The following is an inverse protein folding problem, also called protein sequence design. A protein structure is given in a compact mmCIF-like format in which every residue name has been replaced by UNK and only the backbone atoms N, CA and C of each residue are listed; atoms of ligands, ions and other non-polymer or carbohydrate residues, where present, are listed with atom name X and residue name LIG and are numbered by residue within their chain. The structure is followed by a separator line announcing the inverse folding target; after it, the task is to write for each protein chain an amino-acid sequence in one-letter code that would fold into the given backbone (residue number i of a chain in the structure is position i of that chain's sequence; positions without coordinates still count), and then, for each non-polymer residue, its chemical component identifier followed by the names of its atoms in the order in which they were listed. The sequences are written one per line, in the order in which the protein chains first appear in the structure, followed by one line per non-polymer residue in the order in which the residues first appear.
data_IF_734572936516
#
_entry.id   IF_734572936516
#
_cell.length_a   1.000
_cell.length_b   1.000
_cell.length_c   1.000
_cell.angle_alpha   90.00
_cell.angle_beta   90.00
_cell.angle_gamma   90.00
#
_symmetry.space_group_name_H-M   'P 1'
#
loop_
_entity.id
_entity.type
_entity.pdbx_description
1 polymer ?
#
# COMPACT_ATOMS: atom_id res chain seq x y z
N UNK A 1 -3.86 8.23 9.50
CA UNK A 1 -3.49 7.45 10.38
C UNK A 1 -2.28 8.15 11.38
N UNK A 2 -2.54 7.95 12.81
CA UNK A 2 -1.08 8.58 13.21
C UNK A 2 0.06 7.99 13.32
N UNK A 3 0.98 8.58 12.34
CA UNK A 3 1.88 7.82 11.44
C UNK A 3 3.11 7.99 12.76
N UNK A 4 3.13 8.53 13.61
CA UNK A 4 4.13 8.82 14.71
C UNK A 4 4.34 7.54 15.96
N UNK A 5 3.38 6.56 16.05
CA UNK A 5 2.90 5.90 16.73
C UNK A 5 3.80 4.94 15.98
N UNK A 6 4.02 4.75 14.72
CA UNK A 6 4.73 3.30 13.82
C UNK A 6 5.98 3.69 14.01
N UNK A 7 6.20 4.75 14.18
CA UNK A 7 7.67 5.46 13.70
C UNK A 7 8.42 5.18 15.55
N UNK A 8 7.56 5.03 16.95
CA UNK A 8 8.25 5.01 17.63
C UNK A 8 8.41 3.71 17.79
N UNK A 9 7.33 2.92 17.83
CA UNK A 9 7.52 1.17 18.06
C UNK A 9 8.06 0.55 16.78
N UNK A 10 8.79 0.84 15.97
CA UNK A 10 9.52 -0.25 14.72
C UNK A 10 10.70 -0.66 15.38
N UNK A 11 11.08 -2.27 15.16
CA UNK A 11 11.94 -2.71 15.69
C UNK A 11 13.62 -2.86 14.09
N UNK A 12 14.33 -2.06 14.43
CA UNK A 12 15.22 -1.81 13.53
C UNK A 12 15.90 -2.85 12.68
N UNK A 13 15.35 -4.00 12.90
CA UNK A 13 16.16 -4.94 12.16
C UNK A 13 14.90 -5.88 10.98
N UNK A 14 13.57 -5.22 10.89
CA UNK A 14 12.94 -5.04 10.32
C UNK A 14 12.13 -3.94 9.35
N UNK A 15 11.95 -4.35 8.57
CA UNK A 15 11.26 -2.88 7.75
C UNK A 15 9.93 -2.16 7.92
N UNK A 16 10.26 -1.26 7.89
CA UNK A 16 9.00 -0.08 8.92
C UNK A 16 7.94 0.32 8.41
N UNK A 17 7.92 0.20 6.73
CA UNK A 17 6.20 0.48 6.33
C UNK A 17 6.92 -0.24 4.75
N UNK A 18 5.73 -1.20 4.03
CA UNK A 18 5.71 -1.86 3.15
C UNK A 18 4.59 -1.13 2.18
N UNK A 19 4.74 -0.43 1.18
CA UNK A 19 3.74 0.35 0.11
C UNK A 19 3.46 -0.77 -1.02
N UNK A 20 2.64 -1.54 -0.96
CA UNK A 20 2.15 -2.57 -2.10
C UNK A 20 1.17 -2.43 -2.70
N UNK A 21 1.45 -2.13 -3.91
CA UNK A 21 1.13 -1.60 -4.96
C UNK A 21 1.00 0.19 -5.30
N UNK A 22 2.30 0.65 -5.26
CA UNK A 22 2.72 1.61 -4.52
C UNK A 22 3.12 3.02 -5.70
N UNK A 23 2.55 2.11 -6.81
CA UNK A 23 3.42 2.91 -7.81
C UNK A 23 4.30 3.87 -8.21
N UNK A 24 4.00 4.98 -8.20
CA UNK A 24 5.63 6.02 -8.17
C UNK A 24 5.82 6.06 -6.86
N UNK A 25 5.32 5.50 -5.79
CA UNK A 25 6.09 5.77 -4.27
C UNK A 25 5.43 7.18 -3.59
N UNK A 26 4.71 7.95 -4.26
CA UNK A 26 4.32 8.78 -3.66
C UNK A 26 4.40 9.25 -1.93
N UNK A 27 3.55 8.32 -1.58
CA UNK A 27 3.13 8.08 -0.15
C UNK A 27 4.33 7.81 0.63
N UNK A 28 5.36 6.93 0.18
CA UNK A 28 6.45 6.58 0.75
C UNK A 28 7.47 8.01 1.15
N UNK A 29 7.87 9.23 -0.36
CA UNK A 29 7.96 10.38 -0.37
C UNK A 29 7.33 11.41 0.74
N UNK A 30 6.03 10.88 1.25
CA UNK A 30 5.28 11.94 2.33
C UNK A 30 5.41 11.57 3.06
N UNK A 31 5.87 10.01 4.00
CA UNK A 31 5.72 9.36 4.74
C UNK A 31 7.33 10.12 5.01
N UNK A 32 8.30 9.68 4.32
CA UNK A 32 9.92 10.18 4.92
C UNK A 32 9.93 11.66 5.18
N UNK A 33 8.99 12.81 4.23
CA UNK A 33 9.23 14.01 4.42
C UNK A 33 8.43 14.42 6.26
N UNK A 34 7.88 13.35 6.58
CA UNK A 34 7.28 13.59 8.03
C UNK A 34 7.95 12.75 8.91
N UNK A 35 8.41 11.99 8.56
CA UNK A 35 9.83 11.42 9.16
C UNK A 35 10.89 11.37 8.83
N UNK A 36 11.97 12.39 8.79
CA UNK A 36 13.15 11.94 8.25
C UNK A 36 14.19 11.16 9.19
N UNK A 37 14.25 11.12 9.81
CA UNK A 37 14.82 10.66 10.97
C UNK A 37 14.79 8.50 10.62
N UNK A 38 14.27 8.67 9.91
CA UNK A 38 13.46 7.22 9.68
C UNK A 38 15.35 6.21 9.32
N UNK A 39 15.09 5.05 9.42
CA UNK A 39 16.72 4.28 9.01
C UNK A 39 16.47 4.45 7.48
N UNK A 40 17.30 4.94 6.54
CA UNK A 40 17.77 4.33 5.28
C UNK A 40 17.38 2.95 4.58
N UNK A 41 16.34 2.98 3.67
CA UNK A 41 15.87 1.70 3.51
C UNK A 41 14.86 0.84 3.81
N UNK A 42 14.55 1.36 5.31
CA UNK A 42 13.71 1.25 6.33
C UNK A 42 12.18 0.97 5.53
N UNK A 43 11.77 1.57 4.24
CA UNK A 43 10.67 2.22 3.76
C UNK A 43 10.92 0.75 2.29
N UNK A 44 9.78 0.36 1.79
CA UNK A 44 9.53 -1.04 0.61
C UNK A 44 8.69 -0.15 -0.25
N UNK A 45 8.99 -0.33 -1.60
CA UNK A 45 8.04 0.16 -2.44
C UNK A 45 7.66 -1.40 -3.64
N UNK A 46 6.92 -1.62 -3.44
CA UNK A 46 6.05 -2.84 -4.23
C UNK A 46 5.29 -2.71 -5.42
N UNK A 47 5.54 -2.98 -6.32
CA UNK A 47 4.47 -2.99 -7.64
C UNK A 47 4.93 -4.20 -8.37
N UNK A 48 4.85 -4.30 -9.64
CA UNK A 48 4.80 -5.07 -10.57
C UNK A 48 6.40 -4.64 -11.39
N UNK A 49 7.14 -5.35 -11.77
CA UNK A 49 8.35 -4.97 -12.32
C UNK A 49 8.21 -4.27 -13.52
N UNK A 50 7.42 -4.04 -14.22
CA UNK A 50 7.01 -3.05 -15.46
C UNK A 50 7.00 -1.67 -15.00
N UNK A 51 5.98 -1.78 -14.00
CA UNK A 51 5.65 -0.60 -13.19
C UNK A 51 6.80 -0.05 -12.93
N UNK A 52 7.25 -0.59 -12.26
CA UNK A 52 9.06 0.12 -11.80
C UNK A 52 10.45 0.35 -12.55
N UNK A 53 10.00 -0.10 -13.89
CA UNK A 53 11.50 0.18 -15.01
C UNK A 53 11.99 1.53 -14.92
N UNK A 54 10.83 2.73 -14.78
CA UNK A 54 11.70 3.42 -15.61
C UNK A 54 11.51 4.20 -14.27
N UNK A 55 11.24 4.19 -12.99
CA UNK A 55 10.89 4.90 -11.76
C UNK A 55 11.86 5.35 -11.31
N UNK A 56 12.53 6.79 -11.15
CA UNK A 56 13.15 7.40 -10.41
C UNK A 56 12.66 7.43 -8.91
N UNK A 57 13.16 6.54 -7.87
CA UNK A 57 12.74 6.52 -6.60
C UNK A 57 13.88 7.39 -5.84
N UNK A 58 13.82 8.09 -4.70
CA UNK A 58 14.69 8.48 -3.64
C UNK A 58 15.57 7.06 -3.50
N UNK A 59 16.56 7.19 -3.16
CA UNK A 59 17.98 6.05 -2.50
C UNK A 59 17.54 5.63 -1.54
N UNK A 60 16.72 6.67 -0.06
CA UNK A 60 16.04 5.48 0.83
C UNK A 60 15.14 5.37 1.01
N UNK A 61 14.55 5.08 -0.22
CA UNK A 61 12.77 3.89 -0.49
C UNK A 61 13.97 2.87 -0.66
N UNK A 62 13.50 1.68 -0.69
CA UNK A 62 13.93 0.20 -0.94
C UNK A 62 13.06 -0.67 -2.51
N UNK A 63 13.41 -0.29 -3.61
CA UNK A 63 12.32 -1.09 -4.36
C UNK A 63 12.41 -2.53 -4.52
N UNK A 64 11.22 -2.79 -4.35
CA UNK A 64 11.30 -4.33 -4.12
C UNK A 64 10.27 -5.17 -5.69
N UNK A 65 10.30 -5.30 -6.55
CA UNK A 65 9.61 -6.00 -7.55
C UNK A 65 8.42 -7.36 -7.08
N UNK A 66 7.06 -7.01 -6.61
CA UNK A 66 6.08 -8.51 -6.44
C UNK A 66 5.00 -7.86 -7.33
N UNK A 67 4.49 -8.74 -7.13
CA UNK A 67 2.37 -9.53 -7.86
C UNK A 67 2.17 -9.80 -6.26
N UNK A 68 1.20 -8.85 -6.17
CA UNK A 68 0.59 -9.75 -4.76
C UNK A 68 -0.58 -10.56 -4.59
N UNK A 69 -0.82 -10.83 -5.54
CA UNK A 69 -1.47 -12.21 -6.01
C UNK A 69 -0.55 -13.23 -5.37
N UNK A 70 0.77 -13.31 -5.78
CA UNK A 70 2.08 -14.03 -5.22
C UNK A 70 2.43 -13.94 -3.42
N UNK A 71 2.38 -15.08 -3.19
CA UNK A 71 2.98 -14.62 -1.40
C UNK A 71 3.36 -13.73 -1.15
N UNK A 72 3.89 -12.96 -0.28
CA UNK A 72 4.50 -11.72 0.14
C UNK A 72 5.55 -11.87 0.56
N UNK A 73 6.86 -11.48 -0.02
CA UNK A 73 8.04 -11.72 0.24
C UNK A 73 8.81 -11.45 1.55
N UNK A 74 7.87 -9.74 1.99
CA UNK A 74 8.53 -9.12 3.13
C UNK A 74 7.32 -9.72 4.09
N UNK A 75 8.62 -10.10 5.59
CA UNK A 75 7.39 -10.57 6.66
C UNK A 75 8.02 -9.47 7.85
N UNK A 76 6.87 -9.56 8.53
CA UNK A 76 6.99 -8.85 10.14
C UNK A 76 6.97 -6.97 9.88
N UNK A 77 6.90 -6.90 8.72
CA UNK A 77 7.27 -5.19 8.68
C UNK A 77 6.28 -4.49 9.72
N UNK A 78 6.60 -3.17 10.70
CA UNK A 78 5.47 -2.38 10.82
C UNK A 78 4.34 -2.00 10.33
N UNK A 79 4.04 -1.85 9.21
CA UNK A 79 3.08 -1.29 8.38
C UNK A 79 3.14 -2.20 6.92
N UNK A 80 2.01 -2.59 6.43
CA UNK A 80 1.83 -2.58 5.07
C UNK A 80 0.48 -1.69 4.46
N UNK A 81 0.62 -1.12 3.67
CA UNK A 81 0.37 0.11 3.34
C UNK A 81 0.16 -0.21 1.68
N UNK A 82 -1.52 0.72 1.28
CA UNK A 82 -2.52 0.12 0.13
C UNK A 82 -2.88 1.49 -0.16
N UNK A 83 -2.65 1.90 -0.98
CA UNK A 83 -3.29 2.55 -1.68
C UNK A 83 -4.07 2.35 -2.88
N UNK A 84 -5.62 3.37 -2.63
CA UNK A 84 -5.89 2.56 -4.24
C UNK A 84 -5.64 1.05 -4.86
N UNK A 85 -6.15 0.49 -4.19
CA UNK A 85 -5.91 -0.45 -4.77
C UNK A 85 -7.05 -2.42 -4.60
N UNK A 86 -7.26 -2.32 -3.90
CA UNK A 86 -8.20 -3.22 -3.43
C UNK A 86 -9.81 -2.79 -4.10
N UNK A 87 -9.88 -1.19 -4.32
CA UNK A 87 -11.03 -1.16 -5.67
C UNK A 87 -11.35 -2.15 -6.60
N UNK A 88 -9.80 -1.80 -7.41
CA UNK A 88 -9.54 -2.96 -8.53
C UNK A 88 -10.10 -4.24 -9.25
N UNK A 89 -10.39 -4.69 -7.80
CA UNK A 89 -10.48 -6.53 -7.63
C UNK A 89 -11.84 -6.86 -7.27
N UNK A 90 -12.10 -7.90 -7.47
CA UNK A 90 -13.37 -8.66 -6.48
C UNK A 90 -13.24 -9.05 -5.82
N UNK A 91 -14.22 -9.18 -4.49
CA UNK A 91 -14.32 -9.97 -3.22
C UNK A 91 -13.36 -11.34 -3.22
N UNK A 92 -12.69 -11.88 -3.81
CA UNK A 92 -12.44 -13.14 -3.72
C UNK A 92 -10.95 -12.74 -4.11
N UNK A 93 -10.29 -11.94 -4.89
CA UNK A 93 -8.60 -11.32 -5.49
C UNK A 93 -8.62 -10.79 -4.38
N UNK A 94 -9.65 -9.84 -3.45
CA UNK A 94 -9.23 -8.85 -2.70
C UNK A 94 -8.91 -9.57 -1.63
N UNK A 95 -9.86 -10.79 -0.77
CA UNK A 95 -9.52 -11.47 -0.06
C UNK A 95 -8.37 -12.30 0.07
N UNK A 96 -7.62 -12.53 -1.35
CA UNK A 96 -6.50 -13.58 -1.78
C UNK A 96 -5.10 -12.50 -1.52
N UNK A 97 -5.37 -11.18 -1.63
CA UNK A 97 -4.54 -10.66 -1.86
C UNK A 97 -4.39 -9.78 -0.43
N UNK A 98 -5.62 -9.72 0.48
CA UNK A 98 -5.24 -9.27 1.93
C UNK A 98 -4.79 -10.85 3.04
N UNK A 99 -5.26 -12.02 2.15
CA UNK A 99 -4.35 -13.11 2.88
C UNK A 99 -3.34 -13.00 3.02
N UNK A 100 -2.49 -12.92 1.70
CA UNK A 100 -1.08 -12.97 1.59
C UNK A 100 0.03 -12.05 2.47
N UNK A 101 -0.72 -10.74 2.58
CA UNK A 101 -0.77 -9.63 3.95
C UNK A 101 -0.90 -10.28 5.47
N UNK A 102 -1.69 -10.69 5.49
CA UNK A 102 -2.05 -11.42 6.64
C UNK A 102 -1.44 -12.36 7.24
N UNK A 103 -0.57 -12.90 6.32
CA UNK A 103 0.45 -14.51 6.45
C UNK A 103 1.48 -13.93 6.79
N UNK A 104 1.86 -12.71 6.62
CA UNK A 104 3.16 -12.42 6.77
C UNK A 104 3.03 -11.00 8.15
N UNK A 105 2.53 -10.81 8.33
CA UNK A 105 2.11 -10.38 9.57
C UNK A 105 2.37 -10.49 10.83
N UNK A 106 3.37 -10.17 12.45
CA UNK A 106 3.15 -10.50 13.30
C UNK A 106 2.13 -9.95 14.23
N UNK A 107 1.61 -10.97 14.53
CA UNK A 107 0.63 -10.47 15.74
C UNK A 107 0.99 -9.48 16.77
N UNK A 108 -0.35 -8.71 16.94
CA UNK A 108 0.35 -7.41 17.99
C UNK A 108 0.76 -6.21 17.49
N UNK A 109 2.08 -6.70 16.64
CA UNK A 109 3.15 -5.50 16.16
C UNK A 109 2.69 -4.82 14.88
N UNK A 110 2.38 -5.63 13.53
CA UNK A 110 2.51 -5.72 12.29
C UNK A 110 0.97 -4.78 12.08
N UNK A 111 0.43 -3.94 11.43
CA UNK A 111 -0.53 -3.21 11.24
C UNK A 111 -1.04 -3.33 10.12
N UNK A 112 -2.14 -3.11 9.13
CA UNK A 112 -2.73 -3.41 7.94
C UNK A 112 -3.46 -2.00 7.68
N UNK A 113 -2.61 -0.94 6.88
CA UNK A 113 -3.39 0.39 6.82
C UNK A 113 -3.91 0.53 5.13
N UNK A 114 -4.95 0.46 4.87
CA UNK A 114 -6.23 0.73 4.02
C UNK A 114 -6.43 2.21 3.72
N UNK A 115 -6.46 2.87 2.41
CA UNK A 115 -6.41 3.93 2.33
C UNK A 115 -7.20 3.81 0.65
N UNK A 116 -8.44 4.18 0.94
CA UNK A 116 -9.10 3.85 -0.34
C UNK A 116 -10.38 4.89 -0.58
N UNK A 117 -11.25 5.54 -1.75
CA UNK A 117 -12.32 5.85 -1.58
C UNK A 117 -13.89 4.82 -0.70
N UNK A 118 -14.47 5.34 0.03
CA UNK A 118 -15.58 5.13 0.23
C UNK A 118 -17.20 5.44 -0.47
N UNK A 119 -17.53 4.83 -1.37
CA UNK A 119 -19.00 5.33 -1.70
C UNK A 119 -19.86 4.92 -0.82
N UNK A 120 -20.35 6.01 0.00
CA UNK A 120 -21.86 6.52 0.10
C UNK A 120 -22.57 6.49 -0.48
N UNK A 121 -23.57 5.28 -0.42
CA UNK A 121 -25.07 4.89 -1.12
C UNK A 121 -26.03 6.45 -1.30
N UNK A 122 -25.72 7.03 0.02
CA UNK A 122 -26.24 8.40 -0.15
C UNK A 122 -25.31 9.59 -0.35
N UNK A 123 -26.05 10.66 -1.51
CA UNK A 123 -24.89 11.73 -2.35
C UNK A 123 -23.66 11.06 -2.35
N UNK A 124 -23.15 10.65 -2.64
CA UNK A 124 -21.70 10.43 -3.47
C UNK A 124 -20.92 11.59 -4.04
N UNK A 125 -19.57 11.76 -3.30
CA UNK A 125 -18.64 12.80 -3.65
C UNK A 125 -18.72 12.83 -5.03
N UNK A 126 -19.10 13.88 -6.35
CA UNK A 126 -18.61 13.99 -7.48
C UNK A 126 -17.33 13.41 -8.01
N UNK A 127 -16.16 13.70 -7.01
CA UNK A 127 -15.00 12.69 -7.16
C UNK A 127 -15.02 11.33 -7.35
N UNK A 128 -15.71 10.95 -6.35
CA UNK A 128 -15.54 9.68 -6.15
C UNK A 128 -16.64 8.55 -7.04
N UNK A 129 -17.69 9.69 -7.77
CA UNK A 129 -18.63 9.07 -8.66
C UNK A 129 -17.64 9.33 -10.45
N UNK A 130 -16.84 10.05 -10.11
CA UNK A 130 -16.16 10.15 -11.53
C UNK A 130 -14.78 8.88 -11.66
N UNK A 131 -14.34 8.62 -10.54
CA UNK A 131 -13.33 7.62 -10.51
C UNK A 131 -14.02 6.16 -10.63
N UNK A 132 -15.38 6.09 -9.88
CA UNK A 132 -16.47 5.07 -10.40
C UNK A 132 -17.01 4.38 -11.70
N UNK A 133 -16.74 5.98 -12.55
CA UNK A 133 -17.19 5.72 -13.77
C UNK A 133 -15.92 5.24 -15.02
N UNK A 134 -14.58 5.74 -14.51
CA UNK A 134 -13.62 5.50 -15.09
C UNK A 134 -12.77 4.03 -14.66
N UNK A 135 -13.04 3.50 -13.69
CA UNK A 135 -13.02 2.57 -13.42
C UNK A 135 -13.71 1.03 -13.84
N UNK A 136 -15.04 0.79 -14.35
CA UNK A 136 -16.61 0.83 -15.16
C UNK A 136 -15.49 0.85 -16.35
N UNK A 137 -15.54 1.83 -16.83
CA UNK A 137 -15.24 1.85 -18.19
C UNK A 137 -13.24 1.04 -18.72
N UNK A 138 -12.30 1.48 -17.79
CA UNK A 138 -11.41 1.17 -17.87
C UNK A 138 -10.92 -0.50 -17.26
N UNK A 139 -11.57 -1.28 -16.42
CA UNK A 139 -11.16 -2.48 -15.69
C UNK A 139 -12.36 -3.39 -15.54
N UNK A 140 -13.79 -2.71 -15.51
CA UNK A 140 -14.57 -3.56 -15.14
C UNK A 140 -14.85 -3.81 -13.61
N UNK A 141 -14.33 -3.10 -13.29
CA UNK A 141 -14.33 -2.79 -11.58
C UNK A 141 -15.68 -1.94 -10.79
N UNK A 142 -15.30 -2.05 -9.96
CA UNK A 142 -16.52 -0.80 -8.89
C UNK A 142 -15.94 -0.22 -7.87
N UNK A 143 -16.43 0.81 -7.21
CA UNK A 143 -15.73 1.47 -5.84
C UNK A 143 -17.13 1.11 -5.15
N UNK A 144 -16.76 0.55 -3.94
CA UNK A 144 -17.87 -0.31 -2.60
C UNK A 144 -17.39 1.12 -1.62
#
# INVERSE_FOLDING_TARGET
YPTGALVANYKPDLPLAVNVGGSKGHDLVKFHICHPNTPARSSILQDLPIILRDLVIPDHISVKPHDFFTPQPVKGARAYFMHNVLHDWEDKEASQILKHIADTMEPSYSKLLIHESIIHTFKPLARVTTSDIAMVACLGANEW
#
